data_IF_147997468729
#
_entry.id   IF_147997468729
#
_cell.length_a   1.000
_cell.length_b   1.000
_cell.length_c   1.000
_cell.angle_alpha   90.00
_cell.angle_beta   90.00
_cell.angle_gamma   90.00
#
_symmetry.space_group_name_H-M   'P 1'
#
loop_
_entity.id
_entity.type
_entity.pdbx_description
1 polymer ?
#
# COMPACT_ATOMS: atom_id res chain seq x y z
N UNK A 1 22.28 17.92 -12.55
CA UNK A 1 21.68 16.98 -11.97
C UNK A 1 19.83 17.56 -11.64
N UNK A 2 19.53 16.72 -12.49
CA UNK A 2 17.60 16.99 -12.54
C UNK A 2 17.26 16.40 -11.49
N UNK A 3 16.73 16.78 -10.43
CA UNK A 3 16.30 16.37 -9.18
C UNK A 3 14.84 15.28 -10.10
N UNK A 4 15.42 14.11 -9.71
CA UNK A 4 14.62 13.02 -9.92
C UNK A 4 13.09 13.81 -10.08
N UNK A 5 11.64 13.28 -10.96
CA UNK A 5 10.69 13.94 -10.46
C UNK A 5 10.19 13.50 -8.40
N UNK A 6 9.86 14.51 -8.06
CA UNK A 6 9.30 14.22 -6.81
C UNK A 6 7.83 13.80 -7.32
N UNK A 7 8.14 11.73 -6.79
CA UNK A 7 7.00 11.66 -6.58
C UNK A 7 5.92 12.12 -5.91
N UNK A 8 4.83 13.07 -6.76
CA UNK A 8 3.89 13.42 -6.14
C UNK A 8 2.60 13.05 -5.91
N UNK A 9 1.98 12.92 -4.98
CA UNK A 9 1.07 12.05 -4.28
C UNK A 9 0.16 12.06 -5.57
N UNK A 10 0.04 11.29 -6.16
CA UNK A 10 -1.01 10.97 -7.68
C UNK A 10 -2.29 10.11 -6.96
N UNK A 11 -3.08 11.08 -6.66
CA UNK A 11 -4.41 10.75 -6.24
C UNK A 11 -5.22 9.95 -6.80
N UNK A 12 -4.95 10.62 -8.15
CA UNK A 12 -5.71 9.68 -9.25
C UNK A 12 -5.05 8.37 -9.52
N UNK A 13 -4.34 8.23 -9.91
CA UNK A 13 -3.19 6.70 -10.04
C UNK A 13 -4.18 5.87 -9.03
N UNK A 14 -3.93 6.27 -7.33
CA UNK A 14 -4.28 5.17 -6.37
C UNK A 14 -5.20 4.82 -6.75
N UNK A 15 -6.65 6.05 -6.36
CA UNK A 15 -7.84 5.79 -7.11
C UNK A 15 -8.12 4.56 -8.05
N UNK A 16 -7.82 5.14 -9.25
CA UNK A 16 -7.92 4.06 -10.18
C UNK A 16 -7.35 2.71 -10.01
N UNK A 17 -6.10 2.31 -9.64
CA UNK A 17 -5.71 0.97 -9.47
C UNK A 17 -6.45 0.35 -8.06
N UNK A 18 -7.27 1.10 -7.22
CA UNK A 18 -7.65 0.49 -6.09
C UNK A 18 -9.05 0.25 -6.23
N UNK A 19 -9.35 0.87 -7.24
CA UNK A 19 -11.11 0.98 -7.39
C UNK A 19 -11.58 0.29 -8.62
N UNK A 20 -10.58 0.10 -9.51
CA UNK A 20 -10.92 -0.74 -11.05
C UNK A 20 -10.31 -2.30 -10.43
N UNK A 21 -9.39 -2.66 -9.56
CA UNK A 21 -9.05 -3.52 -9.16
C UNK A 21 -10.13 -4.57 -8.45
N UNK A 22 -11.08 -5.53 -8.66
CA UNK A 22 -12.05 -6.47 -7.72
C UNK A 22 -11.15 -7.21 -6.71
N UNK A 23 -11.65 -6.57 -5.66
CA UNK A 23 -11.11 -7.73 -4.45
C UNK A 23 -11.20 -6.53 -3.53
N UNK A 24 -11.08 -5.14 -3.58
CA UNK A 24 -11.43 -3.84 -2.32
C UNK A 24 -12.48 -3.15 -3.01
N UNK A 25 -13.84 -4.03 -1.97
CA UNK A 25 -15.06 -3.50 -1.83
C UNK A 25 -15.05 -1.88 -0.89
N UNK A 26 -14.54 -1.17 -1.43
CA UNK A 26 -14.73 -0.09 -1.03
C UNK A 26 -15.71 0.92 -1.66
N UNK A 27 -16.64 1.17 -0.23
CA UNK A 27 -17.86 1.90 -0.55
C UNK A 27 -17.81 3.32 -1.80
N UNK A 28 -16.70 4.19 -1.87
CA UNK A 28 -16.51 5.19 -2.71
C UNK A 28 -14.68 5.35 -2.96
N UNK A 29 -14.37 6.45 -3.43
CA UNK A 29 -13.00 6.96 -3.82
C UNK A 29 -12.79 7.71 -2.47
N UNK A 30 -13.41 8.78 -1.47
CA UNK A 30 -13.22 8.84 -0.44
C UNK A 30 -12.45 7.94 1.06
N UNK A 31 -13.29 6.77 1.00
CA UNK A 31 -13.22 6.05 1.64
C UNK A 31 -11.63 4.75 1.40
N UNK A 32 -11.45 5.31 -0.23
CA UNK A 32 -10.31 4.41 -0.62
C UNK A 32 -8.81 5.58 -0.33
N UNK A 33 -9.45 6.59 -0.30
CA UNK A 33 -8.56 7.61 -0.27
C UNK A 33 -7.97 7.88 1.51
N UNK A 34 -8.79 7.57 2.33
CA UNK A 34 -8.82 7.51 3.70
C UNK A 34 -8.00 6.58 4.23
N UNK A 35 -8.28 5.13 3.38
CA UNK A 35 -7.81 3.99 3.44
C UNK A 35 -6.13 4.21 3.69
N UNK A 36 -5.74 4.31 2.07
CA UNK A 36 -4.54 4.85 1.93
C UNK A 36 -3.27 5.65 2.59
N UNK A 37 -4.32 7.21 2.72
CA UNK A 37 -3.63 8.14 3.76
C UNK A 37 -3.65 7.16 5.36
N UNK A 38 -4.65 6.45 5.89
CA UNK A 38 -4.28 5.06 6.95
C UNK A 38 -3.01 4.31 6.94
N UNK A 39 -2.78 3.98 5.82
CA UNK A 39 -1.80 3.33 5.70
C UNK A 39 -0.30 3.91 5.64
N UNK A 40 -0.19 5.39 4.72
CA UNK A 40 0.57 6.08 5.02
C UNK A 40 1.31 6.54 6.54
N UNK A 41 0.43 7.03 7.45
CA UNK A 41 0.05 7.59 8.92
C UNK A 41 0.70 5.87 9.49
N UNK A 42 0.09 4.94 9.38
CA UNK A 42 0.57 3.61 10.13
C UNK A 42 2.15 3.15 9.82
N UNK A 43 2.54 4.11 8.68
CA UNK A 43 3.97 3.38 8.42
C UNK A 43 5.13 4.60 9.03
N UNK A 44 4.37 5.89 8.56
CA UNK A 44 4.86 7.29 9.46
C UNK A 44 5.20 7.05 10.84
N UNK A 45 3.92 6.19 11.66
CA UNK A 45 4.82 6.06 13.09
C UNK A 45 5.10 5.12 13.29
N UNK A 46 5.98 4.53 12.36
CA UNK A 46 7.15 2.72 12.29
C UNK A 46 6.89 1.60 12.13
N UNK A 47 5.23 1.54 12.17
CA UNK A 47 4.77 0.12 12.15
C UNK A 47 5.89 -0.95 10.13
N UNK A 48 5.87 -1.46 11.13
CA UNK A 48 6.20 -2.35 10.03
C UNK A 48 5.52 -3.02 9.15
N UNK A 49 6.29 -3.43 7.85
CA UNK A 49 5.67 -3.67 6.56
C UNK A 49 4.44 -5.10 6.60
N UNK A 50 4.90 -6.00 7.40
CA UNK A 50 4.48 -7.20 7.65
C UNK A 50 3.54 -6.96 8.83
N UNK A 51 3.11 -5.56 9.25
CA UNK A 51 2.18 -5.59 10.79
C UNK A 51 0.88 -4.63 9.84
N UNK A 52 1.46 -4.00 8.79
CA UNK A 52 0.14 -3.58 7.77
C UNK A 52 0.05 -4.45 6.78
N UNK A 53 0.68 -5.37 6.79
CA UNK A 53 -0.23 -6.47 5.39
C UNK A 53 -1.19 -7.38 6.54
N UNK A 54 -0.79 -7.73 7.79
CA UNK A 54 -1.81 -8.19 8.46
C UNK A 54 -3.08 -7.98 8.52
N UNK A 55 -2.87 -6.24 8.91
CA UNK A 55 -3.77 -5.31 9.28
C UNK A 55 -4.75 -5.19 7.50
N UNK A 56 -4.38 -5.02 6.61
CA UNK A 56 -4.81 -4.86 5.79
C UNK A 56 -5.80 -6.40 4.84
N UNK A 57 -4.74 -7.60 5.34
CA UNK A 57 -5.42 -8.98 4.80
C UNK A 57 -7.11 -9.29 6.15
N UNK A 58 -6.79 -8.64 7.40
CA UNK A 58 -7.80 -8.15 8.14
C UNK A 58 -8.77 -7.37 7.80
N UNK A 59 -8.56 -6.59 7.28
CA UNK A 59 -9.85 -5.12 6.85
C UNK A 59 -10.56 -6.04 5.75
N UNK A 60 -9.60 -6.23 4.70
CA UNK A 60 -10.31 -7.33 3.68
C UNK A 60 -10.54 -8.35 3.10
N UNK A 61 -10.63 -9.46 4.89
CA UNK A 61 -10.82 -10.29 4.87
C UNK A 61 -10.11 -11.14 3.79
N UNK A 62 -8.80 -10.77 3.28
CA UNK A 62 -8.51 -12.04 2.19
C UNK A 62 -7.40 -12.52 2.85
N UNK A 63 -7.11 -13.52 2.03
CA UNK A 63 -5.77 -14.50 2.21
C UNK A 63 -4.90 -14.15 1.43
N UNK A 64 -5.11 -13.00 0.58
CA UNK A 64 -4.10 -12.54 -1.06
C UNK A 64 -3.41 -11.61 -0.04
N UNK A 65 -1.60 -12.25 0.15
CA UNK A 65 -0.63 -11.37 0.21
C UNK A 65 -0.13 -10.59 -1.34
N UNK A 66 -0.40 -10.82 -2.26
CA UNK A 66 -0.09 -10.11 -3.80
C UNK A 66 -1.69 -9.11 -3.91
N UNK A 67 -2.63 -9.27 -3.41
CA UNK A 67 -3.21 -8.12 -3.21
C UNK A 67 -3.33 -7.36 -1.54
N UNK A 68 -3.09 -7.57 -0.96
CA UNK A 68 -2.62 -6.63 0.39
C UNK A 68 -1.49 -6.05 0.01
N UNK A 69 -0.22 -6.77 -0.74
CA UNK A 69 1.07 -5.67 -1.12
C UNK A 69 1.14 -4.99 -2.07
N UNK A 70 0.44 -4.95 -3.36
CA UNK A 70 -0.06 -4.04 -4.51
C UNK A 70 -0.85 -2.96 -3.70
N UNK A 71 -1.93 -3.25 -2.57
CA UNK A 71 -2.49 -1.81 -1.81
C UNK A 71 -1.70 -1.03 -1.10
N UNK A 72 -0.84 -1.90 -0.56
CA UNK A 72 0.38 -0.75 0.36
C UNK A 72 1.18 0.12 -0.52
N UNK A 73 2.08 -0.98 -1.56
CA UNK A 73 2.95 -0.14 -2.50
C UNK A 73 1.79 0.82 -3.35
N UNK A 74 0.73 0.88 -3.80
CA UNK A 74 0.67 2.23 -3.93
C UNK A 74 0.24 2.95 -3.10
N UNK A 75 -0.43 3.24 -2.12
CA UNK A 75 -0.02 3.97 -1.14
C UNK A 75 0.63 4.80 -0.64
N UNK A 76 1.35 3.86 -0.63
CA UNK A 76 3.12 4.46 -0.09
C UNK A 76 3.66 5.16 -1.37
N UNK A 77 3.47 4.53 -2.63
CA UNK A 77 4.20 5.18 -3.99
C UNK A 77 3.27 6.40 -3.95
N UNK A 78 2.09 6.32 -4.14
CA UNK A 78 0.91 7.39 -4.79
C UNK A 78 0.88 8.35 -3.66
N UNK A 79 0.86 8.01 -2.11
CA UNK A 79 0.19 9.25 -1.26
C UNK A 79 1.16 9.33 -0.44
N UNK A 80 2.07 9.05 -0.11
CA UNK A 80 3.46 8.94 0.43
C UNK A 80 4.57 8.80 0.58
N UNK A 81 5.44 9.15 -0.59
CA UNK A 81 6.56 8.95 -1.59
C UNK A 81 7.37 9.31 -0.82
N UNK A 82 7.70 10.17 0.19
CA UNK A 82 8.58 10.45 1.61
C UNK A 82 8.77 9.26 2.62
N UNK A 83 7.78 8.36 2.27
CA UNK A 83 7.99 7.28 3.37
C UNK A 83 8.38 6.16 2.43
N UNK A 84 8.87 5.97 1.64
CA UNK A 84 9.20 4.48 0.36
C UNK A 84 10.42 4.33 1.00
N UNK A 85 11.18 5.02 1.37
CA UNK A 85 12.43 4.44 1.83
C UNK A 85 12.45 4.09 3.04
N UNK A 86 11.40 4.52 4.45
CA UNK A 86 11.24 3.34 5.62
C UNK A 86 10.36 2.62 5.25
N UNK A 87 9.89 1.94 4.27
CA UNK A 87 8.75 0.73 3.86
C UNK A 87 9.24 -0.12 3.23
N UNK A 88 10.56 0.30 2.38
CA UNK A 88 11.11 -0.84 1.76
C UNK A 88 12.37 -1.70 2.41
N UNK A 89 12.99 -0.19 3.45
CA UNK A 89 13.61 -1.03 4.38
C UNK A 89 12.76 -2.20 5.22
N UNK A 90 11.82 -1.76 5.49
CA UNK A 90 11.22 -2.76 6.64
C UNK A 90 10.15 -3.88 5.60
N UNK A 91 10.28 -3.70 4.61
CA UNK A 91 10.08 -4.99 3.62
C UNK A 91 11.57 -5.65 2.94
N UNK A 92 12.75 -5.19 3.40
CA UNK A 92 13.85 -5.57 2.85
C UNK A 92 13.96 -7.47 3.65
N UNK A 93 13.56 -7.89 4.97
CA UNK A 93 13.23 -8.94 5.38
C UNK A 93 12.18 -9.56 5.76
N UNK A 94 10.77 -8.72 5.00
CA UNK A 94 10.19 -9.47 4.68
C UNK A 94 9.60 -10.29 3.23
N UNK A 95 9.77 -11.88 3.74
CA UNK A 95 9.81 -12.69 2.51
C UNK A 95 8.12 -13.17 2.66
N UNK A 96 7.05 -12.26 1.63
CA UNK A 96 6.00 -13.30 1.47
C UNK A 96 6.51 -14.52 1.37
N UNK A 97 5.36 -15.51 2.70
CA UNK A 97 5.13 -16.75 2.22
C UNK A 97 5.21 -17.48 1.14
N UNK A 98 5.97 -18.11 0.47
CA UNK A 98 6.30 -19.20 -1.14
C UNK A 98 4.64 -19.72 -1.17
N UNK A 99 3.43 -19.11 -1.69
CA UNK A 99 2.43 -19.62 -2.87
C UNK A 99 1.75 -18.71 -3.57
N UNK A 100 1.41 -18.23 -4.37
CA UNK A 100 1.73 -19.43 -5.64
C UNK A 100 2.24 -19.39 -6.67
N UNK A 101 3.14 -19.08 -7.14
CA UNK A 101 3.14 -18.58 -9.06
C UNK A 101 3.79 -20.12 -9.74
N UNK A 102 3.16 -20.87 -10.64
CA UNK A 102 3.33 -21.63 -11.63
C UNK A 102 3.23 -23.10 -10.75
#
# INVERSE_FOLDING_TARGET
>A
MAPAPYARADVTAYLVNVTVRPGYNFANADEALAYGNGVCDKVSQGRTYPQVMGDVKADFNTSDEYQASYLISQAVNELCPALIGQVRNSAAHYRPPATAGG
#
